data_IF_706310398374
#
_entry.id   IF_706310398374
#
_cell.length_a   1.000
_cell.length_b   1.000
_cell.length_c   1.000
_cell.angle_alpha   90.00
_cell.angle_beta   90.00
_cell.angle_gamma   90.00
#
_symmetry.space_group_name_H-M   'P 1'
#
loop_
_entity.id
_entity.type
_entity.pdbx_description
1 polymer ?
#
# COMPACT_ATOMS: atom_id res chain seq x y z
N UNK A 1 -31.84 5.35 32.69
CA UNK A 1 -30.76 5.53 31.37
C UNK A 1 -31.10 6.88 31.22
N UNK A 2 -30.04 7.76 32.10
CA UNK A 2 -29.69 9.23 31.93
C UNK A 2 -29.17 9.76 30.61
N UNK A 3 -29.99 10.47 29.74
CA UNK A 3 -29.20 10.82 28.56
C UNK A 3 -27.58 10.79 28.88
N UNK A 4 -26.82 11.71 29.92
CA UNK A 4 -25.69 11.75 30.41
C UNK A 4 -25.16 10.62 29.79
N UNK A 5 -25.77 9.24 30.08
CA UNK A 5 -24.99 8.06 30.10
C UNK A 5 -24.74 7.86 28.52
N UNK A 6 -25.71 7.90 27.67
CA UNK A 6 -25.71 8.07 25.50
C UNK A 6 -23.97 8.46 25.43
N UNK A 7 -23.83 9.58 26.42
CA UNK A 7 -22.44 10.29 25.75
C UNK A 7 -21.35 10.21 26.36
N UNK A 8 -21.42 9.67 27.53
CA UNK A 8 -20.78 8.72 28.35
C UNK A 8 -19.44 7.58 27.56
N UNK A 9 -18.59 7.66 26.38
CA UNK A 9 -18.11 7.00 25.44
C UNK A 9 -16.84 6.69 26.59
N UNK A 10 -16.55 5.96 27.39
CA UNK A 10 -15.20 5.73 28.28
C UNK A 10 -14.68 4.10 27.00
N UNK A 11 -12.84 4.49 26.94
CA UNK A 11 -12.80 3.89 25.77
C UNK A 11 -11.42 3.30 26.79
N UNK A 12 -11.47 2.14 26.67
CA UNK A 12 -10.41 1.21 27.36
C UNK A 12 -9.09 1.37 26.81
N UNK A 13 -8.17 2.09 27.34
CA UNK A 13 -7.08 3.12 26.83
C UNK A 13 -6.12 1.61 25.89
N UNK A 14 -6.17 -0.16 26.34
CA UNK A 14 -5.41 -0.80 26.07
C UNK A 14 -6.37 -1.14 24.93
N UNK A 15 -7.59 -0.90 24.37
CA UNK A 15 -8.12 -0.80 22.71
C UNK A 15 -8.43 0.44 22.06
N UNK A 16 -7.96 1.64 22.72
CA UNK A 16 -7.79 2.70 21.88
C UNK A 16 -7.10 2.83 20.61
N UNK A 17 -5.74 2.00 20.66
CA UNK A 17 -5.02 2.15 18.90
C UNK A 17 -6.02 1.21 17.97
N UNK A 18 -7.03 0.08 18.49
CA UNK A 18 -7.83 -0.67 17.45
C UNK A 18 -8.99 0.21 17.00
N UNK A 19 -8.91 1.52 17.71
CA UNK A 19 -10.24 2.03 17.22
C UNK A 19 -10.35 2.61 15.84
N UNK A 20 -9.45 4.09 15.68
CA UNK A 20 -9.52 4.12 14.09
C UNK A 20 -9.15 3.04 12.88
N UNK A 21 -8.54 2.07 13.39
CA UNK A 21 -8.13 1.04 12.34
C UNK A 21 -9.61 0.61 12.04
N UNK A 22 -10.77 0.04 13.42
CA UNK A 22 -12.23 -0.09 13.10
C UNK A 22 -12.72 0.39 12.53
N UNK A 23 -12.83 2.03 12.33
CA UNK A 23 -13.89 2.49 11.64
C UNK A 23 -13.16 2.57 10.44
N UNK A 24 -11.98 2.81 9.94
CA UNK A 24 -11.37 2.50 8.56
C UNK A 24 -11.80 1.15 7.90
N UNK A 25 -11.98 0.44 8.64
CA UNK A 25 -12.06 -1.12 8.01
C UNK A 25 -13.70 -1.40 8.04
N UNK A 26 -14.46 -1.04 8.27
CA UNK A 26 -16.10 -0.29 8.12
C UNK A 26 -16.02 -0.10 7.16
N UNK A 27 -15.36 1.22 7.42
CA UNK A 27 -16.24 2.65 5.41
C UNK A 27 -15.06 1.87 4.54
N UNK A 28 -14.07 0.63 4.65
CA UNK A 28 -13.26 0.22 3.57
C UNK A 28 -14.72 -1.11 3.18
N UNK A 29 -15.36 -1.83 3.79
CA UNK A 29 -15.93 -2.80 3.88
C UNK A 29 -17.54 -2.49 2.89
N UNK A 30 -17.76 -1.16 3.54
CA UNK A 30 -19.35 -0.59 3.19
C UNK A 30 -19.07 0.23 1.57
N UNK A 31 -17.58 0.28 1.25
CA UNK A 31 -17.32 1.24 0.18
C UNK A 31 -17.50 -0.33 -0.83
N UNK A 32 -16.57 -1.06 -0.65
CA UNK A 32 -16.21 -2.45 -1.23
C UNK A 32 -17.65 -2.98 -1.55
N UNK A 33 -18.65 -3.02 -0.45
CA UNK A 33 -20.21 -3.53 -0.80
C UNK A 33 -20.94 -2.76 -1.80
N UNK A 34 -21.32 -1.35 -1.80
CA UNK A 34 -21.84 -0.84 -2.55
C UNK A 34 -20.95 -0.62 -3.94
N UNK A 35 -19.74 -0.47 -4.63
CA UNK A 35 -18.93 -0.75 -5.96
C UNK A 35 -19.60 -1.97 -6.37
N UNK A 36 -19.94 -3.32 -5.22
CA UNK A 36 -19.94 -4.29 -5.86
C UNK A 36 -21.23 -4.44 -5.84
N UNK A 37 -22.51 -4.34 -5.39
CA UNK A 37 -23.97 -3.95 -5.40
C UNK A 37 -24.19 -3.04 -6.77
N UNK A 38 -23.58 -1.22 -6.91
CA UNK A 38 -23.75 -0.61 -8.12
C UNK A 38 -23.04 -1.12 -9.39
N UNK A 39 -22.01 -1.35 -9.23
CA UNK A 39 -20.95 -2.09 -10.34
C UNK A 39 -20.59 -3.21 -10.55
N UNK A 40 -20.52 -3.97 -9.95
CA UNK A 40 -20.13 -5.25 -9.74
C UNK A 40 -21.23 -6.29 -10.52
N UNK A 41 -22.47 -6.39 -9.55
CA UNK A 41 -23.74 -6.94 -10.28
C UNK A 41 -23.82 -6.67 -11.82
N UNK A 42 -24.10 -5.29 -11.78
CA UNK A 42 -24.53 -5.24 -14.03
C UNK A 42 -23.10 -5.92 -14.28
N UNK A 43 -22.17 -5.71 -14.10
CA UNK A 43 -20.82 -5.92 -14.89
C UNK A 43 -20.82 -7.02 -14.90
N UNK A 44 -20.98 -8.29 -13.57
CA UNK A 44 -21.02 -9.69 -13.97
C UNK A 44 -22.76 -10.49 -14.69
N UNK A 45 -23.36 -9.33 -14.63
CA UNK A 45 -24.52 -9.79 -15.64
C UNK A 45 -24.16 -9.57 -17.21
N UNK A 46 -23.68 -8.36 -17.27
CA UNK A 46 -23.48 -8.31 -18.65
C UNK A 46 -21.69 -9.17 -19.19
N UNK A 47 -21.15 -9.66 -18.18
CA UNK A 47 -20.30 -10.53 -18.34
C UNK A 47 -20.40 -12.36 -18.91
N UNK A 48 -21.54 -12.58 -18.27
CA UNK A 48 -22.68 -14.28 -18.12
C UNK A 48 -23.82 -13.90 -19.24
N UNK A 49 -23.72 -12.65 -19.98
CA UNK A 49 -24.57 -12.59 -21.22
C UNK A 49 -23.71 -12.62 -22.37
N UNK A 50 -22.17 -12.70 -22.25
CA UNK A 50 -21.76 -12.74 -23.22
C UNK A 50 -21.02 -11.20 -24.25
N UNK A 51 -21.91 -10.26 -23.21
CA UNK A 51 -21.70 -8.70 -24.22
C UNK A 51 -20.36 -8.72 -23.59
N UNK A 52 -20.30 -8.80 -22.19
CA UNK A 52 -18.32 -8.30 -22.38
C UNK A 52 -17.88 -9.66 -21.73
N UNK A 53 -16.35 -9.91 -22.18
CA UNK A 53 -15.50 -10.18 -21.28
C UNK A 53 -15.06 -9.90 -20.36
N UNK A 54 -14.36 -11.29 -19.45
CA UNK A 54 -13.41 -10.84 -18.26
C UNK A 54 -12.02 -10.03 -18.86
N UNK A 55 -11.60 -9.23 -18.54
CA UNK A 55 -10.24 -8.32 -18.75
C UNK A 55 -8.95 -9.13 -18.27
N UNK A 56 -9.30 -10.30 -17.60
CA UNK A 56 -8.10 -10.93 -17.85
C UNK A 56 -7.95 -12.19 -18.72
N UNK A 57 -9.38 -12.40 -19.24
CA UNK A 57 -9.31 -13.28 -20.37
C UNK A 57 -8.91 -13.12 -22.15
N UNK A 58 -8.99 -11.32 -22.12
CA UNK A 58 -8.76 -11.08 -23.43
C UNK A 58 -7.49 -10.34 -23.83
N UNK A 59 -6.92 -10.29 -22.33
CA UNK A 59 -5.56 -9.75 -22.75
C UNK A 59 -4.45 -10.66 -22.46
N UNK A 60 -3.25 -10.10 -23.09
CA UNK A 60 -1.94 -10.70 -22.83
C UNK A 60 -1.51 -10.72 -21.39
N UNK A 61 -1.74 -11.08 -20.53
CA UNK A 61 -1.22 -11.05 -18.70
C UNK A 61 0.59 -10.63 -18.91
N UNK A 62 0.93 -9.99 -18.38
CA UNK A 62 2.37 -9.96 -17.70
C UNK A 62 2.39 -10.03 -16.65
N UNK A 63 2.32 -11.78 -16.85
CA UNK A 63 2.78 -12.44 -15.53
C UNK A 63 4.10 -12.10 -14.85
N UNK A 64 5.14 -11.64 -15.81
CA UNK A 64 6.61 -11.27 -15.00
C UNK A 64 6.59 -10.07 -13.97
N UNK A 65 5.31 -8.87 -14.86
CA UNK A 65 5.96 -7.55 -14.10
C UNK A 65 4.68 -8.13 -12.54
N UNK A 66 3.39 -8.97 -12.82
CA UNK A 66 2.75 -9.30 -11.60
C UNK A 66 3.38 -10.02 -10.46
N UNK A 67 3.93 -10.93 -10.73
CA UNK A 67 4.67 -11.61 -10.00
C UNK A 67 5.93 -11.28 -9.31
N UNK A 68 6.66 -10.37 -9.95
CA UNK A 68 7.62 -9.49 -10.18
C UNK A 68 7.50 -8.61 -8.59
N UNK A 69 6.35 -7.90 -8.92
CA UNK A 69 6.10 -7.07 -8.08
C UNK A 69 5.64 -7.19 -6.66
N UNK A 70 4.85 -8.78 -6.58
CA UNK A 70 4.44 -9.62 -5.40
C UNK A 70 5.48 -9.26 -4.73
N UNK A 71 6.71 -9.98 -5.62
CA UNK A 71 7.70 -10.72 -4.91
C UNK A 71 8.67 -9.48 -4.40
N UNK A 72 8.78 -8.66 -5.43
CA UNK A 72 9.65 -7.17 -4.40
C UNK A 72 8.69 -7.19 -3.26
N UNK A 73 7.49 -6.76 -3.25
CA UNK A 73 6.62 -6.60 -2.16
C UNK A 73 6.72 -6.86 -0.91
N UNK A 74 7.20 -8.37 -0.98
CA UNK A 74 7.08 -9.48 0.08
C UNK A 74 8.37 -9.01 0.29
N UNK A 75 9.43 -9.26 -0.08
CA UNK A 75 10.64 -8.76 -0.06
C UNK A 75 11.15 -7.82 0.96
N UNK A 76 10.92 -6.35 0.29
CA UNK A 76 10.28 -5.35 1.22
C UNK A 76 10.01 -5.24 2.44
N UNK A 77 8.92 -5.94 2.57
CA UNK A 77 7.95 -5.85 4.18
C UNK A 77 8.93 -6.99 5.17
N UNK A 78 9.17 -7.93 4.46
CA UNK A 78 10.26 -8.92 5.27
C UNK A 78 11.44 -8.57 5.27
N UNK A 79 12.44 -7.78 4.60
CA UNK A 79 13.47 -7.03 4.93
C UNK A 79 13.37 -5.93 5.97
N UNK A 80 12.63 -5.22 5.45
CA UNK A 80 12.50 -3.95 6.65
C UNK A 80 12.79 -4.28 8.61
N UNK A 81 12.06 -5.28 9.13
CA UNK A 81 12.07 -5.45 9.96
C UNK A 81 14.06 -5.87 10.75
N UNK A 82 14.47 -6.42 9.82
CA UNK A 82 15.55 -7.11 10.27
C UNK A 82 17.03 -6.21 9.58
N UNK A 83 16.57 -5.07 8.96
CA UNK A 83 17.41 -3.75 9.01
C UNK A 83 16.94 -2.56 10.08
N UNK A 84 15.77 -2.89 10.22
CA UNK A 84 15.56 -1.69 11.62
C UNK A 84 15.78 -2.37 12.87
N UNK A 85 15.98 -3.95 13.10
CA UNK A 85 17.21 -4.11 14.43
C UNK A 85 18.62 -3.89 14.12
N UNK A 86 19.40 -3.46 12.68
CA UNK A 86 20.15 -2.80 12.99
C UNK A 86 20.48 -1.22 13.00
N UNK A 87 19.25 -0.60 12.72
CA UNK A 87 19.61 0.78 13.31
C UNK A 87 17.94 0.85 14.08
N UNK A 88 18.38 0.71 15.43
CA UNK A 88 17.09 0.36 16.29
C UNK A 88 16.04 2.35 16.30
N UNK A 89 15.15 2.32 16.38
CA UNK A 89 14.25 3.72 16.67
C UNK A 89 14.78 4.91 15.72
N UNK A 90 15.58 4.67 14.45
CA UNK A 90 16.36 5.96 13.45
C UNK A 90 15.48 5.83 12.34
N UNK A 91 14.12 5.17 12.06
CA UNK A 91 13.52 4.78 11.19
C UNK A 91 14.08 4.98 9.57
N UNK A 92 15.54 4.51 9.89
CA UNK A 92 16.42 3.93 9.03
C UNK A 92 16.05 2.65 8.07
N UNK A 93 15.58 1.70 8.69
CA UNK A 93 14.97 0.55 8.13
C UNK A 93 13.87 0.98 6.82
N UNK A 94 13.31 1.52 7.11
CA UNK A 94 12.12 2.23 6.48
C UNK A 94 12.97 3.07 4.80
N UNK A 95 13.86 3.80 5.01
CA UNK A 95 14.75 4.83 4.08
C UNK A 95 15.23 3.33 3.25
N UNK A 96 16.29 2.60 3.75
CA UNK A 96 17.18 1.80 2.81
C UNK A 96 16.60 0.59 2.52
N UNK A 97 14.72 -0.02 2.63
CA UNK A 97 14.89 -1.07 2.56
C UNK A 97 13.79 -0.11 1.37
N UNK A 98 13.53 1.25 1.11
CA UNK A 98 12.23 2.02 0.52
C UNK A 98 13.77 2.16 -1.03
N UNK A 99 14.25 2.56 -0.85
CA UNK A 99 15.58 2.93 -2.26
C UNK A 99 15.63 1.86 -3.13
N UNK A 100 16.34 0.79 -2.67
CA UNK A 100 16.33 -0.40 -3.50
C UNK A 100 15.01 -1.08 -3.97
N UNK A 101 13.95 -1.05 -2.84
CA UNK A 101 12.16 -1.62 -3.48
C UNK A 101 11.75 -0.30 -4.29
N UNK A 102 11.82 0.73 -4.56
CA UNK A 102 11.71 1.55 -5.48
C UNK A 102 12.34 1.17 -6.83
N UNK A 103 13.93 1.01 -6.81
CA UNK A 103 14.40 1.06 -7.96
C UNK A 103 13.84 -0.23 -8.35
N UNK A 104 13.86 -0.80 -7.67
CA UNK A 104 13.71 -2.43 -8.34
C UNK A 104 12.42 -2.36 -9.39
N UNK A 105 10.86 -2.11 -8.48
CA UNK A 105 9.67 -1.88 -8.79
C UNK A 105 9.78 -0.85 -10.14
N UNK A 106 10.72 0.23 -9.96
CA UNK A 106 10.30 1.12 -11.36
C UNK A 106 11.19 0.82 -12.80
N UNK A 107 12.72 -0.25 -12.17
CA UNK A 107 13.04 -1.06 -13.38
C UNK A 107 12.38 -2.10 -14.05
N UNK A 108 11.74 -2.95 -13.30
CA UNK A 108 10.43 -3.88 -13.41
C UNK A 108 9.63 -3.13 -14.40
N UNK A 109 8.97 -2.18 -14.43
CA UNK A 109 7.71 -1.44 -14.96
C UNK A 109 8.67 -0.95 -16.30
N UNK A 110 10.08 0.00 -16.16
CA UNK A 110 10.34 0.36 -17.06
C UNK A 110 10.53 -0.59 -18.42
N UNK A 111 9.73 0.03 -19.52
CA UNK A 111 9.79 -0.73 -21.03
C UNK A 111 10.91 -0.34 -22.31
N UNK A 112 12.02 0.96 -21.66
CA UNK A 112 13.31 0.99 -22.60
C UNK A 112 14.15 1.40 -21.25
N UNK A 113 14.83 0.59 -21.40
CA UNK A 113 16.45 0.32 -20.59
C UNK A 113 17.68 1.09 -21.10
N UNK A 114 17.28 2.83 -21.29
CA UNK A 114 18.21 3.53 -21.69
C UNK A 114 18.65 4.11 -20.47
N UNK A 115 20.11 4.45 -20.57
CA UNK A 115 21.10 4.86 -19.63
C UNK A 115 20.30 6.10 -19.04
N UNK A 116 19.66 7.21 -19.82
CA UNK A 116 18.83 8.21 -19.14
C UNK A 116 18.08 7.98 -18.33
N UNK A 117 17.06 7.13 -19.17
CA UNK A 117 15.62 6.39 -17.96
C UNK A 117 16.42 6.00 -17.15
N UNK A 118 17.55 4.89 -16.79
CA UNK A 118 17.75 4.08 -15.26
C UNK A 118 18.42 5.74 -14.41
N UNK A 119 19.03 6.27 -14.94
CA UNK A 119 19.41 7.43 -13.86
C UNK A 119 17.85 8.23 -13.64
N UNK A 120 17.54 8.39 -14.44
CA UNK A 120 15.82 8.75 -13.94
C UNK A 120 15.02 8.57 -12.83
N UNK A 121 15.03 6.82 -12.85
CA UNK A 121 14.62 5.97 -11.58
C UNK A 121 15.42 5.86 -10.92
N UNK A 122 16.59 6.11 -10.64
CA UNK A 122 17.69 6.13 -9.30
C UNK A 122 17.39 7.86 -9.07
N UNK A 123 17.25 8.34 -9.20
CA UNK A 123 17.33 10.01 -9.08
C UNK A 123 15.68 9.64 -7.97
N UNK A 124 14.54 9.19 -8.76
CA UNK A 124 13.35 9.46 -8.33
C UNK A 124 13.43 8.23 -6.70
N UNK A 125 13.66 7.05 -6.96
CA UNK A 125 14.00 5.89 -6.08
C UNK A 125 14.60 6.36 -5.11
N UNK A 126 15.69 7.51 -4.95
CA UNK A 126 16.21 8.12 -3.80
C UNK A 126 15.80 9.19 -3.43
N UNK A 127 15.12 10.04 -4.52
CA UNK A 127 14.62 11.39 -3.41
C UNK A 127 13.22 10.99 -2.76
N UNK A 128 12.16 10.07 -3.77
CA UNK A 128 10.99 10.09 -3.44
C UNK A 128 11.16 9.66 -1.76
N UNK A 129 11.56 8.38 -1.19
CA UNK A 129 11.83 7.56 -0.10
C UNK A 129 12.55 8.67 0.92
N UNK A 130 13.46 9.68 0.35
CA UNK A 130 14.33 10.55 1.43
C UNK A 130 12.88 11.69 1.75
N UNK A 131 12.10 12.02 0.89
CA UNK A 131 10.80 12.68 1.08
C UNK A 131 10.38 12.56 2.06
N UNK A 132 9.46 11.32 1.87
CA UNK A 132 8.73 11.03 2.62
C UNK A 132 8.93 10.41 4.24
N UNK A 133 10.49 9.54 4.20
CA UNK A 133 10.91 9.37 5.37
C UNK A 133 10.77 11.23 6.02
N UNK A 134 11.65 11.99 5.41
CA UNK A 134 11.93 13.60 6.43
C UNK A 134 10.43 14.01 6.96
N UNK A 135 10.08 13.74 5.96
CA UNK A 135 8.25 14.36 6.50
C UNK A 135 7.82 13.19 7.67
N UNK A 136 7.56 12.23 7.58
CA UNK A 136 6.97 11.40 8.38
C UNK A 136 8.50 11.01 9.62
N UNK A 137 9.44 11.05 9.63
CA UNK A 137 10.26 10.90 10.82
C UNK A 137 10.39 12.48 11.47
N UNK A 138 10.18 12.92 10.59
CA UNK A 138 11.00 14.72 11.00
C UNK A 138 9.72 15.36 11.50
N UNK A 139 9.22 15.74 10.39
CA UNK A 139 8.09 16.87 10.45
C UNK A 139 6.88 16.10 11.18
N UNK A 140 6.46 14.99 11.26
CA UNK A 140 4.91 14.55 11.80
C UNK A 140 5.55 13.56 13.13
N UNK A 141 7.33 13.60 13.43
CA UNK A 141 7.61 12.53 14.63
C UNK A 141 6.85 11.15 14.72
N UNK A 142 6.60 10.62 13.44
CA UNK A 142 5.68 9.24 13.54
C UNK A 142 6.85 8.42 13.62
N UNK A 143 6.96 6.93 14.56
CA UNK A 143 7.84 5.83 14.14
C UNK A 143 7.65 5.07 13.14
N UNK A 144 8.92 5.74 11.90
CA UNK A 144 8.42 4.45 11.04
C UNK A 144 9.73 3.14 11.55
N UNK A 145 9.04 1.95 10.92
CA UNK A 145 10.52 1.23 11.13
C UNK A 145 11.45 0.75 10.45
#
# INVERSE_FOLDING_TARGET
MEISDLFQVSIDFSQSHLFFPRIIHWLLLIMALMILLFEGIPYLREVRSGRKSLPFTTGSFDSKRVFGTLLLTILYFVSMPYVGELFPNTGLGFLLMSIPYMFALSVLYLHQHDRAHLLRVGLNALIAPVVAWYILAKLFAITLP
#
